data_IF_401124247170
#
_entry.id   IF_401124247170
#
_cell.length_a   1.000
_cell.length_b   1.000
_cell.length_c   1.000
_cell.angle_alpha   90.00
_cell.angle_beta   90.00
_cell.angle_gamma   90.00
#
_symmetry.space_group_name_H-M   'P 1'
#
loop_
_entity.id
_entity.type
_entity.pdbx_description
1 polymer ?
#
# COMPACT_ATOMS: atom_id res chain seq x y z
N UNK A 1 30.71 16.91 37.35
CA UNK A 1 29.16 16.46 37.75
C UNK A 1 28.36 16.64 36.36
N UNK A 2 28.32 18.01 36.15
CA UNK A 2 27.20 18.21 34.77
C UNK A 2 26.80 17.77 33.80
N UNK A 3 28.21 17.58 33.04
CA UNK A 3 28.54 16.73 32.37
C UNK A 3 28.13 15.61 32.10
N UNK A 4 28.24 14.81 32.51
CA UNK A 4 26.99 13.37 32.50
C UNK A 4 25.52 13.29 33.10
N UNK A 5 25.11 14.86 33.67
CA UNK A 5 23.46 15.06 32.89
C UNK A 5 23.05 15.46 31.82
N UNK A 6 24.29 15.93 31.24
CA UNK A 6 23.92 16.98 30.61
C UNK A 6 23.70 15.17 28.97
N UNK A 7 24.32 14.36 29.51
CA UNK A 7 24.26 12.67 28.35
C UNK A 7 23.46 12.23 28.42
N UNK A 8 22.76 12.08 29.99
CA UNK A 8 22.03 11.36 30.26
C UNK A 8 20.48 11.66 29.75
N UNK A 9 20.10 13.45 29.48
CA UNK A 9 18.97 14.15 29.18
C UNK A 9 19.19 13.74 27.58
N UNK A 10 20.23 14.07 26.98
CA UNK A 10 20.50 13.59 25.35
C UNK A 10 20.23 12.16 24.96
N UNK A 11 20.33 11.17 25.78
CA UNK A 11 19.97 9.54 25.89
C UNK A 11 18.94 9.44 25.90
N UNK A 12 18.04 10.17 27.00
CA UNK A 12 16.55 10.13 27.33
C UNK A 12 15.73 10.38 25.94
N UNK A 13 15.72 11.79 25.23
CA UNK A 13 15.22 12.27 24.38
C UNK A 13 15.17 11.07 22.50
N UNK A 14 15.88 10.42 22.87
CA UNK A 14 16.43 9.18 21.65
C UNK A 14 14.64 8.30 21.92
N UNK A 15 14.05 8.06 22.74
CA UNK A 15 12.80 7.41 22.15
C UNK A 15 11.83 7.76 21.70
N UNK A 16 11.17 8.88 21.70
CA UNK A 16 10.11 9.49 21.80
C UNK A 16 9.37 9.83 19.71
N UNK A 17 9.85 8.93 18.96
CA UNK A 17 10.24 8.97 17.45
C UNK A 17 9.16 7.44 17.35
N UNK A 18 8.34 7.45 18.29
CA UNK A 18 6.81 6.57 18.11
C UNK A 18 6.36 6.93 17.48
N UNK A 19 6.21 6.59 15.85
CA UNK A 19 5.66 6.51 14.76
C UNK A 19 3.93 6.00 15.41
N UNK A 20 2.73 6.87 15.58
CA UNK A 20 1.52 6.74 15.46
C UNK A 20 0.92 5.99 14.99
N UNK A 21 1.40 5.04 13.80
CA UNK A 21 0.75 4.57 12.48
C UNK A 21 -0.18 3.37 13.37
N UNK A 22 -1.28 3.62 13.16
CA UNK A 22 -2.09 2.36 13.15
C UNK A 22 -2.22 0.98 12.90
N UNK A 23 -2.66 -0.06 12.91
CA UNK A 23 -2.47 -1.50 12.05
C UNK A 23 -3.96 -1.38 11.71
N UNK A 24 -4.02 -1.69 10.62
CA UNK A 24 -5.03 -1.14 8.88
C UNK A 24 -5.92 -2.75 9.46
N UNK A 25 -6.88 -2.52 9.82
CA UNK A 25 -8.28 -3.28 9.34
C UNK A 25 -8.89 -3.38 8.31
N UNK A 26 -8.71 -4.53 7.45
CA UNK A 26 -9.03 -4.64 6.52
C UNK A 26 -10.48 -4.29 5.85
N UNK A 27 -11.72 -4.26 6.99
CA UNK A 27 -12.55 -4.04 6.99
C UNK A 27 -12.54 -2.40 6.25
N UNK A 28 -11.38 -1.52 7.04
CA UNK A 28 -11.77 -0.20 6.85
C UNK A 28 -11.15 0.41 5.75
N UNK A 29 -10.44 -0.46 4.52
CA UNK A 29 -10.19 -0.48 3.29
C UNK A 29 -11.26 -0.67 2.51
N UNK A 30 -12.48 -0.80 2.16
CA UNK A 30 -13.75 -1.11 1.40
C UNK A 30 -13.45 0.31 1.06
N UNK A 31 -14.19 0.26 -0.47
CA UNK A 31 -14.34 1.69 -1.78
C UNK A 31 -13.12 1.71 -1.94
N UNK A 32 -12.76 3.39 -2.56
CA UNK A 32 -12.34 3.58 -3.30
C UNK A 32 -10.93 4.39 -2.98
N UNK A 33 -10.12 4.53 -3.14
CA UNK A 33 -8.83 5.39 -2.77
C UNK A 33 -8.00 5.92 -3.81
N UNK A 34 -7.30 7.06 -4.09
CA UNK A 34 -6.88 7.68 -5.15
C UNK A 34 -5.59 8.31 -4.66
N UNK A 35 -4.67 7.89 -5.18
CA UNK A 35 -3.03 8.02 -4.88
C UNK A 35 -3.37 9.69 -4.68
N UNK A 36 -2.59 10.87 -3.56
CA UNK A 36 -2.88 12.20 -3.31
C UNK A 36 -2.39 12.85 -4.55
N UNK A 37 -1.00 12.86 -4.71
CA UNK A 37 -0.21 13.74 -5.30
C UNK A 37 -0.43 14.15 -6.82
N UNK A 38 -0.66 13.03 -7.64
CA UNK A 38 -0.99 12.54 -8.90
C UNK A 38 -2.20 12.54 -9.50
N UNK A 39 -2.71 12.06 -8.67
CA UNK A 39 -4.89 11.78 -8.85
C UNK A 39 -4.72 10.72 -9.98
N UNK A 40 -3.86 10.06 -10.07
CA UNK A 40 -3.84 9.07 -11.60
C UNK A 40 -3.85 7.56 -11.30
N UNK A 41 -3.50 7.08 -10.14
CA UNK A 41 -3.42 5.50 -9.85
C UNK A 41 -4.90 5.77 -8.33
N UNK A 42 -5.63 4.36 -8.68
CA UNK A 42 -6.75 4.69 -8.37
C UNK A 42 -6.74 3.15 -7.47
N UNK A 43 -7.37 2.79 -6.32
CA UNK A 43 -7.21 1.60 -5.85
C UNK A 43 -8.50 1.19 -5.45
N UNK A 44 -9.09 0.18 -5.97
CA UNK A 44 -10.64 -0.39 -4.85
C UNK A 44 -10.34 -1.55 -4.57
N UNK A 45 -10.51 -1.55 -3.11
CA UNK A 45 -11.11 -2.58 -2.42
C UNK A 45 -12.67 -3.49 -2.73
N UNK A 46 -12.47 -3.68 -2.85
CA UNK A 46 -13.87 -4.88 -3.16
C UNK A 46 -14.55 -5.67 -2.26
N UNK A 47 -15.44 -4.90 -1.21
CA UNK A 47 -16.36 -5.17 -0.66
C UNK A 47 -17.12 -6.35 -0.97
N UNK A 48 -17.03 -7.66 -0.50
CA UNK A 48 -17.47 -9.09 -0.94
C UNK A 48 -18.85 -9.14 -0.06
N UNK A 49 -19.95 -9.68 -0.24
CA UNK A 49 -20.64 -9.63 -0.40
C UNK A 49 -20.99 -11.03 0.42
N UNK A 50 -20.34 -11.50 0.96
CA UNK A 50 -20.07 -12.91 1.56
C UNK A 50 -18.59 -13.53 2.43
N UNK A 51 -19.06 -13.68 3.30
CA UNK A 51 -18.10 -14.45 4.24
C UNK A 51 -16.85 -15.07 3.93
N UNK A 52 -16.18 -14.93 3.14
CA UNK A 52 -14.74 -15.31 2.67
C UNK A 52 -13.96 -14.70 3.10
N UNK A 53 -12.13 -15.44 3.29
CA UNK A 53 -10.92 -14.78 3.30
C UNK A 53 -10.74 -14.43 2.61
N UNK A 54 -10.82 -14.71 1.34
CA UNK A 54 -9.74 -14.24 0.16
C UNK A 54 -10.54 -12.76 0.02
N UNK A 55 -10.15 -12.00 0.03
CA UNK A 55 -10.38 -10.35 -0.46
C UNK A 55 -9.81 -9.81 -1.99
N UNK A 56 -10.32 -8.88 -2.32
CA UNK A 56 -9.91 -8.44 -4.10
C UNK A 56 -9.82 -6.72 -3.93
N UNK A 57 -8.62 -6.48 -4.75
CA UNK A 57 -9.02 -4.97 -4.98
C UNK A 57 -8.58 -4.92 -6.80
N UNK A 58 -8.85 -3.72 -7.15
CA UNK A 58 -8.66 -3.46 -8.50
C UNK A 58 -7.62 -2.60 -8.24
N UNK A 59 -6.82 -2.10 -9.25
CA UNK A 59 -6.02 -1.53 -9.54
C UNK A 59 -5.94 -0.28 -10.91
N UNK A 60 -6.64 0.51 -10.73
CA UNK A 60 -6.48 1.58 -11.92
C UNK A 60 -5.69 2.42 -12.51
N UNK A 61 -4.65 2.16 -13.24
CA UNK A 61 -3.58 3.59 -13.58
C UNK A 61 -3.70 4.22 -14.90
N UNK A 62 -4.69 3.96 -15.50
CA UNK A 62 -4.80 4.18 -17.09
C UNK A 62 -4.18 3.73 -18.16
N UNK A 63 -4.08 3.93 -19.35
CA UNK A 63 -3.86 3.23 -20.32
C UNK A 63 -2.43 3.82 -20.52
N UNK A 64 -1.35 3.59 -21.23
CA UNK A 64 -0.28 4.01 -22.23
C UNK A 64 0.05 3.39 -23.64
N UNK A 65 1.01 3.83 -24.70
CA UNK A 65 0.83 2.78 -25.60
C UNK A 65 2.33 2.13 -25.55
N UNK A 66 2.42 1.10 -26.17
CA UNK A 66 3.47 0.12 -26.09
C UNK A 66 4.43 0.19 -26.90
N UNK A 67 5.73 -0.53 -27.12
CA UNK A 67 6.59 -0.20 -28.11
C UNK A 67 6.05 -1.09 -29.71
N UNK A 68 4.96 -1.99 -29.59
CA UNK A 68 3.92 -1.87 -30.93
C UNK A 68 3.21 -0.78 -31.55
N UNK A 69 2.73 0.40 -30.83
CA UNK A 69 1.78 1.12 -30.48
C UNK A 69 0.59 0.92 -30.22
N UNK A 70 0.08 0.14 -29.66
CA UNK A 70 -0.93 -0.41 -29.42
C UNK A 70 -1.07 0.08 -27.89
N UNK A 71 -2.02 0.65 -27.61
CA UNK A 71 -2.76 1.48 -26.22
C UNK A 71 -3.16 0.03 -25.55
N UNK A 72 -2.54 0.19 -23.96
CA UNK A 72 -2.85 -0.97 -22.93
C UNK A 72 -2.76 -0.56 -21.94
N UNK A 73 -2.99 -1.67 -21.02
CA UNK A 73 -3.51 -0.82 -19.54
C UNK A 73 -1.77 -0.68 -18.96
N UNK A 74 -1.83 0.19 -18.12
CA UNK A 74 -0.37 0.58 -17.55
C UNK A 74 0.22 -0.38 -16.92
N UNK A 75 1.23 -0.75 -16.65
CA UNK A 75 1.93 -1.96 -15.94
C UNK A 75 1.55 -2.10 -14.49
N UNK A 76 1.03 -3.31 -13.80
CA UNK A 76 0.45 -2.91 -12.33
C UNK A 76 -1.03 -2.96 -12.49
N UNK A 77 -1.59 -2.21 -13.47
CA UNK A 77 -2.85 -2.43 -13.55
C UNK A 77 -3.70 -3.54 -13.57
N UNK A 78 -4.85 -3.68 -13.00
CA UNK A 78 -5.61 -5.30 -13.00
C UNK A 78 -6.51 -5.58 -11.54
N UNK A 79 -6.73 -6.64 -11.55
CA UNK A 79 -7.55 -7.55 -10.03
C UNK A 79 -6.08 -7.77 -9.40
N UNK A 80 -6.06 -8.23 -8.05
CA UNK A 80 -5.25 -8.35 -6.84
C UNK A 80 -5.97 -9.08 -5.72
N UNK A 81 -5.63 -10.40 -5.28
CA UNK A 81 -6.09 -11.09 -4.42
C UNK A 81 -5.21 -10.04 -2.88
N UNK A 82 -5.95 -9.92 -2.14
CA UNK A 82 -4.83 -9.45 -0.99
C UNK A 82 -5.51 -9.88 0.17
N UNK A 83 -4.63 -9.87 1.23
CA UNK A 83 -4.78 -9.78 2.68
C UNK A 83 -4.05 -9.28 3.56
N UNK A 84 -4.44 -8.61 5.19
CA UNK A 84 -3.58 -7.88 5.55
C UNK A 84 -3.05 -8.85 7.18
N UNK A 85 -2.18 -8.60 7.35
CA UNK A 85 -0.87 -9.16 8.64
C UNK A 85 -0.32 -7.99 9.45
N UNK A 86 -0.45 -7.64 10.53
CA UNK A 86 -0.02 -6.42 10.73
C UNK A 86 0.00 -5.29 9.88
N UNK A 87 1.33 -4.84 9.92
CA UNK A 87 1.44 -3.83 8.90
C UNK A 87 1.87 -3.99 7.64
N UNK A 88 1.40 -5.07 7.32
CA UNK A 88 1.62 -5.66 5.44
C UNK A 88 0.63 -5.69 5.31
N UNK A 89 0.27 -5.50 3.80
CA UNK A 89 -0.76 -6.35 3.10
C UNK A 89 0.06 -6.85 1.95
N UNK A 90 -0.47 -8.21 2.14
CA UNK A 90 0.20 -9.05 1.04
C UNK A 90 -0.92 -9.01 -0.30
N UNK A 91 -0.41 -8.97 -1.70
CA UNK A 91 -0.77 -9.26 -2.68
C UNK A 91 -0.40 -10.03 -3.33
N UNK A 92 -1.22 -10.57 -4.52
CA UNK A 92 -1.05 -11.01 -5.24
C UNK A 92 -2.21 -10.75 -6.54
N UNK A 93 -1.23 -10.97 -8.27
CA UNK A 93 -1.69 -10.47 -9.04
C UNK A 93 -2.50 -11.74 -9.79
N UNK A 94 -3.81 -11.89 -10.16
CA UNK A 94 -4.67 -12.77 -10.56
C UNK A 94 -4.59 -13.06 -11.86
N UNK A 95 -3.52 -12.52 -12.50
CA UNK A 95 -3.50 -12.51 -14.06
C UNK A 95 -1.91 -12.96 -14.38
N UNK A 96 -0.95 -12.90 -13.46
CA UNK A 96 0.39 -13.24 -13.32
C UNK A 96 0.15 -14.95 -12.94
N UNK A 97 1.23 -15.50 -14.13
CA UNK A 97 1.79 -17.25 -13.67
C UNK A 97 1.99 -17.40 -12.29
N UNK A 98 2.81 -16.62 -11.28
CA UNK A 98 3.43 -16.48 -10.16
C UNK A 98 2.17 -16.28 -9.24
N UNK A 99 1.95 -17.55 -8.27
CA UNK A 99 0.76 -17.71 -7.42
C UNK A 99 1.07 -17.22 -6.10
N UNK A 100 2.15 -16.35 -5.82
CA UNK A 100 2.72 -16.44 -4.66
C UNK A 100 2.27 -14.77 -3.88
N UNK A 101 2.50 -14.55 -3.07
CA UNK A 101 1.84 -13.24 -2.72
C UNK A 101 3.18 -12.46 -1.99
N UNK A 102 3.31 -11.06 -2.22
CA UNK A 102 4.25 -10.17 -1.73
C UNK A 102 3.68 -9.45 -1.12
N UNK A 103 4.51 -9.27 0.20
CA UNK A 103 4.58 -8.12 1.45
C UNK A 103 4.52 -7.07 1.13
N UNK A 104 4.25 -6.21 1.64
CA UNK A 104 3.90 -4.15 0.63
C UNK A 104 3.56 -3.65 2.67
N UNK A 105 4.66 -2.37 2.97
CA UNK A 105 4.20 -2.18 3.75
C UNK A 105 2.51 -1.32 3.84
N UNK A 106 1.98 -1.25 5.01
CA UNK A 106 0.68 -0.63 4.99
C UNK A 106 0.65 0.29 6.22
N UNK A 107 -0.30 1.45 6.34
CA UNK A 107 -0.57 1.91 7.47
C UNK A 107 -1.72 2.98 7.43
N UNK A 108 -2.63 3.42 7.88
CA UNK A 108 -3.32 3.98 8.31
C UNK A 108 -2.82 5.46 9.19
N UNK A 109 -3.31 6.62 8.37
CA UNK A 109 -3.38 7.69 9.58
C UNK A 109 -4.52 9.11 9.19
N UNK A 110 -4.93 9.63 9.67
CA UNK A 110 -6.19 11.02 9.45
C UNK A 110 -7.01 10.40 8.45
N UNK A 111 -7.46 9.05 8.32
CA UNK A 111 -8.39 9.00 7.38
C UNK A 111 -7.59 8.62 6.24
N UNK A 112 -6.32 8.75 6.03
CA UNK A 112 -5.39 8.07 4.65
C UNK A 112 -4.55 7.37 4.85
N UNK A 113 -4.19 6.54 3.42
CA UNK A 113 -3.59 4.85 4.04
C UNK A 113 -1.93 5.57 3.10
N UNK A 114 -0.92 5.22 3.89
CA UNK A 114 0.10 4.95 3.14
C UNK A 114 0.54 3.27 2.66
N UNK A 115 0.61 3.10 1.45
CA UNK A 115 0.61 1.55 1.18
C UNK A 115 2.25 1.76 -0.25
N UNK A 116 2.72 1.00 0.23
CA UNK A 116 4.42 0.21 -1.00
C UNK A 116 3.71 0.40 -2.50
N UNK A 117 4.16 0.92 -3.07
CA UNK A 117 4.11 0.96 -4.19
C UNK A 117 4.44 -0.18 -5.53
N UNK A 118 3.54 -1.36 -4.87
CA UNK A 118 3.74 -2.71 -5.51
C UNK A 118 2.81 -2.77 -7.18
N UNK A 119 1.78 -1.64 -7.44
CA UNK A 119 1.56 -1.29 -9.04
C UNK A 119 2.40 -1.06 -9.36
N UNK A 120 3.54 -0.39 -9.65
CA UNK A 120 4.51 0.38 -10.39
C UNK A 120 5.42 -0.32 -11.16
N UNK A 121 5.50 -1.61 -10.91
CA UNK A 121 6.94 -2.02 -10.46
C UNK A 121 6.95 -3.42 -11.08
N UNK A 122 5.96 -3.71 -11.21
CA UNK A 122 5.54 -5.43 -12.15
C UNK A 122 5.23 -6.09 -10.85
N UNK A 123 4.95 -7.29 -11.15
CA UNK A 123 4.70 -8.30 -9.90
C UNK A 123 5.49 -8.38 -8.97
N UNK A 124 5.91 -9.09 -7.99
CA UNK A 124 6.89 -9.33 -6.77
C UNK A 124 7.97 -8.59 -6.47
N UNK A 125 8.03 -7.11 -7.22
CA UNK A 125 8.87 -6.57 -7.09
C UNK A 125 9.00 -5.89 -5.51
N UNK A 126 9.99 -5.65 -4.92
CA UNK A 126 9.90 -4.55 -3.53
C UNK A 126 9.58 -3.23 -3.84
N UNK A 127 9.18 -2.65 -3.06
CA UNK A 127 8.45 -1.44 -3.10
C UNK A 127 9.79 -0.61 -3.29
N UNK A 128 9.46 0.64 -3.88
CA UNK A 128 10.39 1.84 -4.04
C UNK A 128 9.84 3.11 -3.91
N UNK A 129 8.62 3.08 -3.69
CA UNK A 129 8.00 4.11 -2.62
C UNK A 129 7.09 3.54 -1.60
N UNK A 130 6.28 4.75 -0.89
CA UNK A 130 5.32 4.26 -0.36
C UNK A 130 4.78 5.79 -0.60
N UNK A 131 2.97 5.62 -1.72
CA UNK A 131 2.11 6.18 -1.71
C UNK A 131 1.04 6.75 -0.61
N UNK A 132 0.84 7.94 -0.67
CA UNK A 132 -0.39 8.18 0.51
C UNK A 132 -1.91 8.28 -0.70
N UNK A 133 -2.59 7.48 -0.38
CA UNK A 133 -4.33 7.38 -0.60
C UNK A 133 -4.65 7.73 0.11
N UNK A 134 -5.89 8.93 -1.21
CA UNK A 134 -6.92 9.20 0.41
C UNK A 134 -8.52 8.46 -0.70
N UNK A 135 -9.39 8.84 0.44
CA UNK A 135 -10.52 7.73 -0.09
C UNK A 135 -10.95 8.86 -1.22
N UNK A 136 -12.32 8.53 -1.88
CA UNK A 136 -13.25 9.44 -2.66
C UNK A 136 -14.66 8.97 -1.74
#
# INVERSE_FOLDING_TARGET
MRIGLYLFLLLATCFVACDSSEEVNPDDLSGTWVESSARKDTIIFLTMLDTGTTRWLEVKRGKTTNLGGHIVPKLGSGIYNYYVSGRQIHVRNTLSSNSAYKAYPISRRDGKIRLGNFFELGSLQPHTAVRTLVRL
#
